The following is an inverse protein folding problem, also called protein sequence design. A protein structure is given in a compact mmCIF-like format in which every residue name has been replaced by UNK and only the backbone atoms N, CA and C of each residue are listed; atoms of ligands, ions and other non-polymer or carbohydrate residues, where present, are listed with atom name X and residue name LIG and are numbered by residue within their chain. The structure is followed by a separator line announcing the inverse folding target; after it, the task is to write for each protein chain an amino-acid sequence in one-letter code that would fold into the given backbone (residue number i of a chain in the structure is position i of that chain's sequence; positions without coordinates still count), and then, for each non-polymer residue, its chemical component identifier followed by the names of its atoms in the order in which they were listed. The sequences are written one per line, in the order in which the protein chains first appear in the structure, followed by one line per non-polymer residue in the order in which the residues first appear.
data_IF_999441717137
#
_entry.id   IF_999441717137
#
_cell.length_a   1.000
_cell.length_b   1.000
_cell.length_c   1.000
_cell.angle_alpha   90.00
_cell.angle_beta   90.00
_cell.angle_gamma   90.00
#
_symmetry.space_group_name_H-M   'P 1'
#
loop_
_entity.id
_entity.type
_entity.pdbx_description
1 polymer ?
#
# COMPACT_ATOMS: atom_id res chain seq x y z
N UNK A 1 10.10 7.21 -0.44
CA UNK A 1 10.12 6.68 0.74
C UNK A 1 9.87 5.35 1.40
N UNK A 2 10.42 4.50 2.19
CA UNK A 2 10.29 3.18 2.57
C UNK A 2 9.09 3.15 3.75
N UNK A 3 8.11 2.41 3.26
CA UNK A 3 6.75 2.42 3.88
C UNK A 3 6.60 1.47 4.47
N UNK A 4 5.92 1.10 5.96
CA UNK A 4 6.06 -0.32 6.20
C UNK A 4 4.50 -0.38 6.22
N UNK A 5 3.92 -1.21 5.78
CA UNK A 5 2.44 -1.70 4.68
C UNK A 5 2.30 -2.84 5.85
N UNK A 6 0.63 -3.00 6.19
CA UNK A 6 0.45 -4.01 6.61
C UNK A 6 -0.98 -4.46 5.67
N UNK A 7 -1.22 -5.59 5.61
CA UNK A 7 -2.40 -5.95 4.55
C UNK A 7 -3.08 -7.25 5.33
N UNK A 8 -3.93 -6.31 5.01
CA UNK A 8 -5.54 -7.37 5.46
C UNK A 8 -6.09 -7.86 4.06
N UNK A 9 -5.82 -8.91 4.04
CA UNK A 9 -6.69 -9.56 3.23
C UNK A 9 -7.86 -10.01 3.71
N UNK A 10 -8.96 -10.30 2.64
CA UNK A 10 -10.37 -10.99 2.48
C UNK A 10 -11.52 -9.65 3.16
N UNK A 11 -10.90 -8.96 2.79
CA UNK A 11 -11.81 -7.20 3.37
C UNK A 11 -13.00 -7.14 2.59
N UNK A 12 -14.39 -6.46 2.98
CA UNK A 12 -15.01 -6.28 2.34
C UNK A 12 -14.91 -5.21 1.25
N UNK A 13 -13.87 -3.72 1.41
CA UNK A 13 -13.79 -3.23 0.47
C UNK A 13 -11.68 -3.02 0.28
N UNK A 14 -11.69 -2.34 -0.39
CA UNK A 14 -9.56 -1.75 -0.85
C UNK A 14 -9.61 -0.67 0.20
N UNK A 15 -8.75 -0.05 0.66
CA UNK A 15 -9.14 0.99 1.87
C UNK A 15 -7.45 0.59 2.37
N UNK A 16 -7.04 2.07 2.39
CA UNK A 16 -6.01 2.41 3.04
C UNK A 16 -5.90 3.41 4.24
N UNK A 17 -5.57 2.79 5.53
CA UNK A 17 -5.54 3.72 6.54
C UNK A 17 -3.59 4.26 6.84
N UNK A 18 -3.67 5.41 7.25
CA UNK A 18 -2.04 5.85 7.77
C UNK A 18 -2.37 6.50 9.21
N UNK A 19 -1.51 6.01 10.05
CA UNK A 19 -1.38 6.17 11.07
C UNK A 19 0.04 7.17 11.88
N UNK A 20 0.63 7.41 10.73
CA UNK A 20 2.31 7.93 10.95
C UNK A 20 3.13 7.21 10.78
N UNK A 21 2.97 5.90 11.19
CA UNK A 21 4.12 4.94 11.29
C UNK A 21 4.10 3.46 10.13
N UNK A 22 2.57 3.18 10.07
CA UNK A 22 2.93 1.78 9.11
C UNK A 22 1.07 2.53 8.29
N UNK A 23 0.88 1.97 7.21
CA UNK A 23 -0.01 2.15 6.58
C UNK A 23 -0.36 0.65 6.85
N UNK A 24 -1.72 0.64 6.96
CA UNK A 24 -2.60 -0.26 6.50
C UNK A 24 -3.41 -0.95 5.63
N UNK A 25 -3.26 -1.70 4.93
CA UNK A 25 -4.00 -2.00 3.83
C UNK A 25 -5.07 -2.92 3.55
N UNK A 26 -6.15 -2.79 3.89
CA UNK A 26 -6.89 -3.61 3.49
C UNK A 26 -7.64 -3.81 1.89
N UNK A 27 -7.33 -5.20 1.75
CA UNK A 27 -7.73 -5.65 0.24
C UNK A 27 -8.80 -6.79 0.17
N UNK A 28 -9.66 -6.63 -0.80
CA UNK A 28 -10.48 -7.91 -0.90
C UNK A 28 -9.94 -8.92 -1.66
N UNK A 29 -8.76 -8.71 -2.13
CA UNK A 29 -7.82 -9.86 -2.97
C UNK A 29 -7.57 -11.08 -2.00
N UNK A 30 -7.42 -12.30 -2.29
CA UNK A 30 -7.28 -13.30 -1.75
C UNK A 30 -5.64 -13.27 -0.69
N UNK A 31 -5.12 -13.79 0.56
CA UNK A 31 -3.85 -13.93 0.65
C UNK A 31 -3.09 -14.79 0.06
N UNK A 32 -3.21 -14.81 -1.70
CA UNK A 32 -2.05 -15.35 -1.90
C UNK A 32 -1.15 -14.69 -3.01
N UNK A 33 0.05 -14.52 -2.93
CA UNK A 33 1.69 -13.68 -2.95
C UNK A 33 1.18 -12.84 -4.15
N UNK A 34 0.86 -13.02 -5.75
CA UNK A 34 0.61 -12.64 -6.00
C UNK A 34 -0.64 -11.89 -6.68
N UNK A 35 -1.36 -11.97 -6.09
CA UNK A 35 -2.72 -11.28 -6.14
C UNK A 35 -2.93 -10.29 -5.28
N UNK A 36 -2.33 -10.59 -3.85
CA UNK A 36 -2.16 -9.48 -3.00
C UNK A 36 -1.35 -8.33 -3.29
N UNK A 37 -0.14 -8.90 -4.01
CA UNK A 37 0.92 -7.69 -4.09
C UNK A 37 0.50 -6.98 -5.34
N UNK A 38 -0.27 -7.59 -6.03
CA UNK A 38 -0.33 -6.64 -7.58
C UNK A 38 -1.64 -5.94 -7.17
N UNK A 39 -2.61 -6.34 -6.08
CA UNK A 39 -3.55 -5.49 -5.25
C UNK A 39 -3.06 -4.57 -4.74
N UNK A 40 -2.51 -4.35 -4.18
CA UNK A 40 -1.51 -3.55 -2.77
C UNK A 40 -1.09 -2.27 -4.25
N UNK A 41 0.06 -2.68 -4.57
CA UNK A 41 0.12 -1.69 -6.13
C UNK A 41 -0.55 -1.09 -6.60
N UNK A 42 -1.71 -1.83 -7.21
CA UNK A 42 -2.79 -1.10 -7.58
C UNK A 42 -3.59 0.29 -6.89
N UNK A 43 -3.60 -0.53 -5.44
CA UNK A 43 -4.44 0.10 -5.00
C UNK A 43 -3.56 1.64 -4.55
N UNK A 44 -2.62 1.42 -4.15
CA UNK A 44 -1.81 2.46 -4.01
C UNK A 44 -1.43 3.61 -5.48
N UNK A 45 -1.56 3.17 -6.36
CA UNK A 45 -0.92 4.13 -7.14
C UNK A 45 -1.90 4.39 -7.36
N UNK A 46 -3.31 4.15 -7.33
CA UNK A 46 -4.72 4.66 -7.44
C UNK A 46 -5.10 5.85 -6.82
N UNK A 47 -4.36 5.76 -5.34
CA UNK A 47 -4.95 6.32 -4.35
C UNK A 47 -3.89 7.59 -4.14
N UNK A 48 -2.66 7.08 -4.56
CA UNK A 48 -1.39 7.96 -4.56
C UNK A 48 -1.33 8.79 -5.89
N UNK A 49 -2.41 8.95 -7.00
CA UNK A 49 -1.78 8.84 -8.26
C UNK A 49 -0.86 8.96 -9.03
N UNK A 50 -0.05 7.79 -8.89
CA UNK A 50 1.43 7.65 -9.25
C UNK A 50 1.13 6.39 -9.84
N UNK A 51 2.40 6.65 -11.29
CA UNK A 51 2.11 5.22 -11.80
C UNK A 51 2.45 4.08 -10.99
N UNK A 52 2.66 2.70 -11.62
CA UNK A 52 2.73 1.61 -10.96
C UNK A 52 4.27 1.30 -10.66
N UNK A 53 5.13 2.18 -11.69
CA UNK A 53 6.43 1.70 -11.83
C UNK A 53 6.86 2.63 -10.71
N UNK A 54 6.53 3.44 -10.22
CA UNK A 54 7.13 4.49 -8.75
C UNK A 54 6.59 3.72 -7.29
N UNK A 55 5.63 2.42 -7.45
CA UNK A 55 5.83 1.90 -6.22
C UNK A 55 6.58 0.63 -6.31
N UNK A 56 7.15 -0.19 -5.17
CA UNK A 56 7.89 -1.46 -5.68
C UNK A 56 8.04 -2.11 -4.16
N UNK A 57 7.34 -3.49 -3.80
CA UNK A 57 7.67 -4.04 -2.93
C UNK A 57 9.35 -4.49 -1.96
N UNK A 58 9.75 -4.11 -1.45
CA UNK A 58 10.90 -4.37 -1.12
C UNK A 58 11.32 -5.02 -0.37
N UNK A 59 10.86 -5.71 0.50
CA UNK A 59 11.12 -7.08 1.64
C UNK A 59 9.27 -7.25 2.03
N UNK A 60 9.10 -8.86 2.01
CA UNK A 60 7.85 -9.34 2.57
C UNK A 60 7.06 -9.47 1.73
N UNK A 61 7.71 -9.64 0.70
CA UNK A 61 6.34 -10.23 -0.68
C UNK A 61 5.75 -11.41 -0.17
N UNK A 62 5.81 -11.95 0.67
CA UNK A 62 5.32 -13.60 0.53
C UNK A 62 4.56 -13.35 1.91
N UNK A 63 4.46 -12.39 3.16
CA UNK A 63 4.16 -11.93 4.29
C UNK A 63 2.98 -10.95 4.28
N UNK A 64 2.63 -10.90 5.52
CA UNK A 64 1.25 -9.58 5.89
C UNK A 64 2.29 -8.34 5.88
N UNK A 65 3.49 -8.60 6.60
CA UNK A 65 4.52 -7.37 6.67
C UNK A 65 4.98 -6.99 5.65
N UNK A 66 4.84 -5.92 5.35
CA UNK A 66 5.97 -5.46 3.93
C UNK A 66 6.91 -4.59 3.83
N UNK A 67 7.39 -3.98 3.43
CA UNK A 67 7.92 -2.61 3.18
C UNK A 67 7.94 -2.49 1.44
N UNK A 68 7.30 -1.11 1.53
CA UNK A 68 7.61 -0.56 -0.29
C UNK A 68 8.25 0.92 -0.03
N UNK A 69 8.29 0.73 -1.64
CA UNK A 69 9.36 1.99 -1.50
C UNK A 69 8.24 3.25 -3.02
N UNK A 70 8.26 3.99 -2.43
CA UNK A 70 7.14 4.93 -3.50
C UNK A 70 8.57 5.96 -3.58
N UNK A 71 8.19 6.07 -5.17
CA UNK A 71 9.46 7.29 -5.62
C UNK A 71 8.57 8.65 -5.76
N UNK A 72 9.58 9.28 -5.15
CA UNK A 72 8.74 10.46 -5.33
C UNK A 72 8.12 11.27 -4.33
N UNK A 73 7.71 10.19 -3.41
CA UNK A 73 6.67 10.71 -2.51
C UNK A 73 7.29 11.29 -1.09
N UNK A 74 7.07 12.27 -0.49
CA UNK A 74 7.71 12.57 0.81
C UNK A 74 6.31 11.99 2.17
N UNK A 75 6.67 11.77 3.35
CA UNK A 75 5.60 11.70 4.33
C UNK A 75 4.57 12.40 4.56
N UNK A 76 4.76 13.69 4.02
CA UNK A 76 4.12 14.85 4.53
C UNK A 76 2.70 14.99 2.93
N UNK A 77 3.43 14.49 2.04
CA UNK A 77 2.71 14.20 0.89
C UNK A 77 1.68 13.06 0.82
N UNK A 78 2.31 11.97 1.54
CA UNK A 78 1.72 10.65 1.66
C UNK A 78 0.80 10.51 2.93
N UNK A 79 0.48 11.36 4.04
CA UNK A 79 -0.74 11.62 4.83
C UNK A 79 -1.57 12.97 4.45
N UNK A 80 -1.03 13.67 3.27
CA UNK A 80 -2.60 14.61 2.67
C UNK A 80 -2.94 13.29 1.47
N UNK A 81 -2.34 13.06 0.92
CA UNK A 81 -3.13 12.27 -0.20
C UNK A 81 -4.37 11.31 0.76
N UNK A 82 -3.72 10.42 1.75
CA UNK A 82 -4.75 10.02 2.42
C UNK A 82 -5.59 10.31 3.24
N UNK A 83 -5.42 11.56 3.59
CA UNK A 83 -6.60 12.11 4.58
C UNK A 83 -7.89 12.87 3.36
N UNK A 84 -7.77 13.01 2.30
CA UNK A 84 -8.55 13.19 1.21
C UNK A 84 -9.54 12.12 1.06
N UNK A 85 -10.70 12.61 1.42
CA UNK A 85 -11.58 11.78 1.00
C UNK A 85 -12.84 11.68 -0.44
#
# INVERSE_FOLDING_TARGET
MLVSVRVIPRSTRNQLEWNGEVLKARLTAPPVDGAANEALVALLANRLALPRRAISIVRGATSRQKVVNIEQLTPEELKQKLAQV
#
